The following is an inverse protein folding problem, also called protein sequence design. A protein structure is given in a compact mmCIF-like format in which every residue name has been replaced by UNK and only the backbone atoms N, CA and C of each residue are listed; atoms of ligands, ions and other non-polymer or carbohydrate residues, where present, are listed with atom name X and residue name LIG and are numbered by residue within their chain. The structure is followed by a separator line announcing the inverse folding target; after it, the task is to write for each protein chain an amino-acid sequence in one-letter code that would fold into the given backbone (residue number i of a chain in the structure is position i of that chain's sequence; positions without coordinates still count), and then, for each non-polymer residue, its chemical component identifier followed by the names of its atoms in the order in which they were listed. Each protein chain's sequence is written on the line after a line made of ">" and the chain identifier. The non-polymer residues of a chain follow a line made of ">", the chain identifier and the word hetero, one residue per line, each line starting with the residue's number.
data_IF_375261619216
#
_entry.id   IF_375261619216
#
_cell.length_a   1.000
_cell.length_b   1.000
_cell.length_c   1.000
_cell.angle_alpha   90.00
_cell.angle_beta   90.00
_cell.angle_gamma   90.00
#
_symmetry.space_group_name_H-M   'P 1'
#
loop_
_entity.id
_entity.type
_entity.pdbx_description
1 polymer ?
#
# COMPACT_ATOMS: atom_id res chain seq x y z
N UNK A 1 69.62 -50.89 16.02
CA UNK A 1 68.75 -51.71 16.97
C UNK A 1 67.72 -51.74 16.28
N UNK A 2 66.60 -52.14 15.35
CA UNK A 2 66.37 -53.93 14.82
C UNK A 2 65.53 -54.35 14.45
N UNK A 3 65.89 -55.49 13.22
CA UNK A 3 64.68 -56.18 12.97
C UNK A 3 63.19 -56.41 12.19
N UNK A 4 63.43 -56.52 11.36
CA UNK A 4 62.61 -56.99 9.89
C UNK A 4 61.68 -57.91 10.40
N UNK A 5 60.35 -58.18 10.19
CA UNK A 5 60.17 -59.48 9.15
C UNK A 5 58.40 -59.33 8.94
N UNK A 6 58.23 -59.99 7.85
CA UNK A 6 57.10 -60.06 7.34
C UNK A 6 56.36 -60.85 7.45
N UNK A 7 54.90 -60.50 6.80
CA UNK A 7 53.96 -61.95 6.25
C UNK A 7 53.04 -61.43 4.88
N UNK A 8 53.47 -62.20 4.26
CA UNK A 8 52.09 -61.96 2.45
C UNK A 8 51.29 -63.53 2.90
N UNK A 9 49.72 -63.24 2.63
CA UNK A 9 49.22 -64.02 1.67
C UNK A 9 48.27 -63.18 1.36
N UNK A 10 47.75 -63.05 0.00
CA UNK A 10 47.59 -63.67 -1.37
C UNK A 10 46.00 -64.16 -0.91
N UNK A 11 45.35 -63.20 -1.97
CA UNK A 11 43.83 -63.28 -2.98
C UNK A 11 43.04 -64.57 -2.77
N UNK A 12 41.81 -63.73 -3.04
CA UNK A 12 40.85 -64.49 -3.82
C UNK A 12 39.46 -63.51 -3.63
N UNK A 13 38.59 -63.04 -4.35
CA UNK A 13 38.17 -63.70 -5.75
C UNK A 13 37.26 -62.01 -6.37
N UNK A 14 37.64 -62.03 -7.72
CA UNK A 14 36.29 -61.86 -8.58
C UNK A 14 35.07 -60.45 -8.46
N UNK A 15 34.82 -59.30 -8.56
CA UNK A 15 33.32 -59.20 -9.34
C UNK A 15 32.80 -58.81 -8.18
N UNK A 16 31.83 -57.51 -8.32
CA UNK A 16 30.94 -56.61 -9.62
C UNK A 16 30.68 -55.30 -9.04
N UNK A 17 30.77 -54.36 -9.93
CA UNK A 17 29.73 -53.55 -9.80
C UNK A 17 29.04 -52.44 -8.85
N UNK A 18 29.45 -51.21 -8.57
CA UNK A 18 28.39 -50.36 -8.38
C UNK A 18 27.01 -50.45 -7.95
N UNK A 19 26.02 -49.42 -6.97
CA UNK A 19 26.46 -47.88 -7.04
C UNK A 19 25.75 -47.91 -5.49
N UNK A 20 26.76 -46.65 -4.75
CA UNK A 20 26.61 -46.48 -3.33
C UNK A 20 25.82 -45.09 -3.55
N UNK A 21 24.39 -45.18 -2.95
CA UNK A 21 23.42 -44.03 -2.95
C UNK A 21 24.28 -42.86 -2.64
N UNK A 22 24.83 -41.71 -2.62
CA UNK A 22 25.18 -40.65 -1.71
C UNK A 22 23.69 -40.29 -1.22
N UNK A 23 23.26 -40.52 0.19
CA UNK A 23 22.17 -39.47 0.83
C UNK A 23 22.37 -38.54 0.70
N UNK A 24 21.74 -37.62 -0.01
CA UNK A 24 21.65 -36.15 0.33
C UNK A 24 21.25 -35.61 0.93
N UNK A 25 21.84 -35.43 1.88
CA UNK A 25 21.40 -34.66 3.29
C UNK A 25 21.36 -33.58 2.92
N UNK A 26 19.66 -33.31 2.65
CA UNK A 26 19.21 -31.95 2.59
C UNK A 26 19.29 -31.41 3.44
N UNK A 27 20.94 -30.14 3.31
CA UNK A 27 21.04 -29.13 4.15
C UNK A 27 19.19 -28.25 4.36
N UNK A 28 18.58 -28.61 5.49
CA UNK A 28 17.55 -27.29 5.76
C UNK A 28 18.05 -26.18 5.78
N UNK A 29 18.46 -25.23 4.97
CA UNK A 29 18.69 -23.98 4.70
C UNK A 29 17.12 -23.97 5.03
N UNK A 30 17.26 -23.05 6.43
CA UNK A 30 16.45 -21.75 6.67
C UNK A 30 16.31 -20.93 5.76
N UNK A 31 15.47 -20.99 4.66
CA UNK A 31 15.25 -20.09 3.50
C UNK A 31 13.77 -19.56 4.31
N UNK A 32 14.19 -18.46 5.26
CA UNK A 32 13.37 -17.60 6.03
C UNK A 32 12.95 -16.46 5.06
N UNK A 33 11.76 -16.51 4.28
CA UNK A 33 11.59 -15.74 3.11
C UNK A 33 11.57 -14.40 3.54
N UNK A 34 12.12 -13.87 2.63
CA UNK A 34 12.57 -11.88 2.93
C UNK A 34 10.88 -11.40 3.60
N UNK A 35 11.03 -11.11 4.65
CA UNK A 35 10.41 -10.84 5.43
C UNK A 35 9.26 -9.50 4.77
N UNK A 36 10.37 -8.92 3.21
CA UNK A 36 9.83 -7.51 2.94
C UNK A 36 8.71 -8.16 1.70
N UNK A 37 8.94 -9.51 1.12
CA UNK A 37 7.89 -9.85 0.31
C UNK A 37 6.92 -10.61 0.47
N UNK A 38 7.04 -11.38 2.32
CA UNK A 38 5.56 -11.84 2.66
C UNK A 38 4.70 -10.58 2.95
N UNK A 39 5.51 -9.35 3.25
CA UNK A 39 4.69 -7.93 3.50
C UNK A 39 3.70 -8.06 2.31
N UNK A 40 4.18 -8.18 1.41
CA UNK A 40 3.43 -7.31 0.40
C UNK A 40 2.38 -8.56 -0.32
N UNK A 41 2.86 -9.46 0.13
CA UNK A 41 1.44 -10.39 0.07
C UNK A 41 0.12 -10.14 1.40
N UNK A 42 0.41 -9.55 2.18
CA UNK A 42 -0.30 -9.02 2.94
C UNK A 42 -1.67 -8.18 2.22
N UNK A 43 -2.92 -7.81 2.56
CA UNK A 43 -3.36 -7.08 2.40
C UNK A 43 -3.30 -5.40 2.59
N UNK A 44 -2.84 -4.41 2.57
CA UNK A 44 -2.92 -3.16 2.21
C UNK A 44 -2.96 -2.51 3.76
N UNK A 45 -4.47 -2.45 3.93
CA UNK A 45 -5.51 -2.01 5.41
C UNK A 45 -4.46 -2.77 6.49
N UNK A 46 -4.20 -4.20 6.87
CA UNK A 46 -3.65 -4.78 7.44
C UNK A 46 -2.27 -4.86 7.44
N UNK A 47 -1.38 -4.46 6.46
CA UNK A 47 0.24 -4.30 6.68
C UNK A 47 0.26 -2.82 7.32
N UNK A 48 -0.39 -1.92 6.96
CA UNK A 48 -0.50 -0.31 7.80
C UNK A 48 -1.00 -0.24 9.27
N UNK A 49 -2.05 -1.60 9.35
CA UNK A 49 -2.60 -1.72 10.81
C UNK A 49 -0.95 -2.16 12.05
N UNK A 50 -0.23 -3.60 11.24
CA UNK A 50 0.92 -4.14 11.44
C UNK A 50 2.00 -2.88 12.01
N UNK A 51 1.99 -2.18 11.03
CA UNK A 51 3.20 -1.08 10.88
C UNK A 51 2.99 0.17 11.70
N UNK A 52 1.92 0.20 12.06
CA UNK A 52 1.29 0.98 13.27
C UNK A 52 1.81 0.40 14.90
N UNK A 53 0.98 -0.75 14.52
CA UNK A 53 1.01 -1.63 15.72
C UNK A 53 2.71 -1.70 16.22
N UNK A 54 3.63 -2.01 15.43
CA UNK A 54 5.17 -1.98 15.18
C UNK A 54 5.67 -0.29 15.93
N UNK A 55 5.39 0.68 15.23
CA UNK A 55 5.53 2.01 15.59
C UNK A 55 5.36 1.91 17.27
N UNK A 56 3.86 2.02 17.66
CA UNK A 56 3.16 1.93 18.70
C UNK A 56 4.21 1.28 19.83
N UNK A 57 4.76 -0.25 19.80
CA UNK A 57 5.56 -0.94 20.58
C UNK A 57 7.02 -0.59 20.56
N UNK A 58 7.51 -0.12 19.28
CA UNK A 58 8.87 0.18 19.60
C UNK A 58 8.92 1.75 20.28
N UNK A 59 7.85 2.18 20.78
CA UNK A 59 8.49 3.50 21.75
C UNK A 59 8.71 4.78 21.42
N UNK A 60 8.63 5.67 21.45
CA UNK A 60 8.62 7.14 21.18
C UNK A 60 9.83 7.30 20.77
N UNK A 61 10.78 7.01 22.06
CA UNK A 61 12.51 7.26 22.09
C UNK A 61 12.70 6.54 20.65
N UNK A 62 12.73 5.31 20.57
CA UNK A 62 13.12 4.37 19.17
C UNK A 62 12.64 5.31 18.09
N UNK A 63 11.26 5.63 17.75
CA UNK A 63 10.78 6.02 16.64
C UNK A 63 11.74 8.05 16.56
N UNK A 64 11.66 8.27 17.49
CA UNK A 64 12.73 9.53 17.45
C UNK A 64 14.46 9.52 16.53
N UNK A 65 14.52 8.20 17.53
CA UNK A 65 16.39 7.71 16.71
C UNK A 65 16.08 7.78 15.14
N UNK A 66 15.30 7.08 14.76
CA UNK A 66 15.27 6.25 13.74
C UNK A 66 15.03 7.30 12.65
N UNK A 67 14.17 8.86 13.27
CA UNK A 67 13.54 9.76 12.27
C UNK A 67 14.91 10.30 12.10
N UNK A 68 15.49 10.91 13.24
CA UNK A 68 16.83 11.79 13.27
C UNK A 68 17.46 11.18 12.41
N UNK A 69 18.16 9.67 12.26
CA UNK A 69 19.07 9.13 11.64
C UNK A 69 18.39 8.95 10.44
N UNK A 70 17.49 9.26 9.97
CA UNK A 70 16.69 9.52 8.28
C UNK A 70 17.12 10.57 7.81
N UNK A 71 16.38 11.75 8.60
CA UNK A 71 16.39 13.06 8.76
C UNK A 71 18.19 13.56 8.00
N UNK A 72 19.26 12.96 9.09
CA UNK A 72 20.29 13.12 8.95
C UNK A 72 20.98 12.77 7.26
N UNK A 73 20.33 11.48 6.91
CA UNK A 73 20.67 11.13 5.87
C UNK A 73 19.99 11.34 4.32
N UNK A 74 19.02 12.26 4.80
CA UNK A 74 17.98 13.01 3.81
C UNK A 74 18.40 14.92 3.41
N UNK A 75 18.84 15.27 4.57
CA UNK A 75 19.56 16.34 4.77
C UNK A 75 21.12 16.46 4.27
N UNK A 76 22.16 15.66 4.46
CA UNK A 76 23.17 15.53 3.61
C UNK A 76 22.94 15.33 2.07
N UNK A 77 21.95 14.66 1.77
CA UNK A 77 21.36 14.10 -0.01
C UNK A 77 20.97 15.80 -0.30
N UNK A 78 20.67 16.77 0.20
CA UNK A 78 19.88 17.64 -0.12
C UNK A 78 20.71 18.70 -0.19
N UNK A 79 21.53 18.93 0.93
CA UNK A 79 22.55 20.34 1.45
C UNK A 79 23.48 19.57 0.14
N UNK A 80 24.24 18.98 0.28
CA UNK A 80 25.14 18.22 -1.09
C UNK A 80 24.47 19.08 -2.42
N UNK A 81 23.18 19.23 -2.69
CA UNK A 81 22.65 19.81 -3.99
C UNK A 81 22.70 21.13 -4.25
N UNK A 82 21.67 21.49 -3.08
CA UNK A 82 21.49 23.47 -2.87
C UNK A 82 22.62 24.05 -2.98
N UNK A 83 23.90 23.43 -2.46
CA UNK A 83 25.09 24.77 -2.06
C UNK A 83 26.27 24.22 -2.68
N UNK A 84 26.83 24.66 -3.73
CA UNK A 84 28.48 24.68 -4.08
C UNK A 84 29.29 24.45 -3.11
N UNK A 85 30.14 23.01 -3.04
CA UNK A 85 30.91 23.07 -2.11
C UNK A 85 31.89 23.99 -2.32
N UNK A 86 32.30 24.86 -2.08
CA UNK A 86 34.29 25.28 -1.92
C UNK A 86 35.38 24.35 -1.82
N UNK A 87 35.99 24.12 -2.54
CA UNK A 87 37.29 23.46 -2.59
C UNK A 87 37.96 24.01 -1.53
N UNK A 88 38.77 23.16 -1.44
CA UNK A 88 40.11 24.12 -0.63
C UNK A 88 41.33 23.18 -1.22
N UNK A 89 42.21 23.98 -1.89
CA UNK A 89 43.07 23.49 -2.61
C UNK A 89 44.47 23.41 -1.98
N UNK A 90 44.79 22.82 -1.21
CA UNK A 90 45.67 22.61 -0.36
C UNK A 90 46.63 21.02 -0.88
N UNK A 91 48.14 20.96 -1.26
CA UNK A 91 48.80 19.96 -2.08
C UNK A 91 49.08 19.25 -0.79
N UNK A 92 48.67 17.76 -1.20
CA UNK A 92 49.15 16.49 0.02
C UNK A 92 49.91 16.19 0.48
N UNK A 93 50.68 15.81 1.63
CA UNK A 93 51.87 15.36 1.62
C UNK A 93 52.91 14.30 0.73
N UNK A 94 51.99 13.68 0.28
CA UNK A 94 52.54 12.56 -0.44
C UNK A 94 51.79 12.97 -1.76
N UNK A 95 51.26 14.14 -2.56
CA UNK A 95 50.65 14.34 -3.82
C UNK A 95 52.27 14.98 -4.00
N UNK A 96 52.25 14.52 -5.78
CA UNK A 96 53.01 14.88 -6.75
C UNK A 96 52.57 16.13 -7.12
N UNK A 97 53.70 17.47 -7.68
CA UNK A 97 52.99 19.18 -8.64
C UNK A 97 51.89 18.88 -9.18
N UNK A 98 52.55 17.71 -10.38
CA UNK A 98 51.06 17.50 -11.27
C UNK A 98 49.82 16.79 -10.72
N UNK A 99 50.01 15.92 -9.65
CA UNK A 99 48.90 15.07 -9.43
C UNK A 99 48.23 16.30 -8.52
N UNK A 100 48.22 16.90 -8.30
CA UNK A 100 47.80 18.38 -6.96
C UNK A 100 47.27 19.48 -8.59
N UNK A 101 48.04 20.03 -9.70
CA UNK A 101 47.52 20.96 -10.72
C UNK A 101 46.31 20.02 -11.18
N UNK A 102 46.46 18.93 -11.40
CA UNK A 102 44.93 18.30 -12.11
C UNK A 102 43.80 17.82 -11.41
N UNK A 103 44.14 17.52 -10.35
CA UNK A 103 42.92 17.47 -9.06
C UNK A 103 42.44 19.05 -9.07
N UNK A 104 43.08 20.45 -9.40
CA UNK A 104 42.94 21.48 -9.20
C UNK A 104 42.09 21.61 -10.28
N UNK A 105 42.27 21.68 -11.45
CA UNK A 105 41.76 21.36 -12.75
C UNK A 105 40.86 21.19 -13.08
N UNK A 106 40.51 19.88 -12.38
CA UNK A 106 39.14 18.94 -12.60
C UNK A 106 37.97 19.65 -11.49
N UNK A 107 38.26 20.24 -10.03
CA UNK A 107 37.86 20.30 -9.45
C UNK A 107 37.17 22.17 -9.67
N UNK A 108 37.84 22.91 -10.32
CA UNK A 108 38.00 24.49 -10.71
C UNK A 108 36.59 24.17 -11.78
N UNK A 109 36.84 22.77 -12.83
CA UNK A 109 35.98 22.74 -14.03
C UNK A 109 34.68 22.59 -13.72
N UNK A 110 34.54 21.43 -12.69
CA UNK A 110 33.56 20.97 -11.93
C UNK A 110 32.37 21.95 -11.01
N UNK A 111 33.11 23.00 -10.03
CA UNK A 111 32.38 24.08 -9.65
C UNK A 111 31.72 24.93 -10.30
N UNK A 112 32.71 25.42 -11.66
CA UNK A 112 32.34 26.20 -13.03
C UNK A 112 30.94 25.77 -13.67
N UNK A 113 30.80 24.29 -13.55
CA UNK A 113 30.02 23.76 -14.65
C UNK A 113 28.27 23.73 -13.43
N UNK A 114 28.67 23.84 -12.05
CA UNK A 114 27.80 23.77 -11.22
C UNK A 114 27.49 25.56 -11.05
N UNK A 115 28.27 25.90 -11.55
CA UNK A 115 27.83 27.19 -10.75
C UNK A 115 27.29 28.17 -12.17
N UNK A 116 26.85 27.77 -13.28
CA UNK A 116 26.71 27.52 -14.69
C UNK A 116 25.09 26.98 -14.63
N UNK A 117 24.58 26.40 -13.59
CA UNK A 117 23.70 25.90 -13.52
C UNK A 117 22.14 26.18 -12.42
N UNK A 118 23.03 27.01 -11.65
CA UNK A 118 23.03 27.63 -10.86
C UNK A 118 21.50 28.94 -11.31
N UNK A 119 20.03 29.01 -11.02
CA UNK A 119 19.00 30.20 -11.19
C UNK A 119 19.87 31.40 -10.74
N UNK A 120 20.01 32.77 -11.12
CA UNK A 120 20.73 33.76 -10.95
C UNK A 120 19.92 34.33 -9.28
N UNK A 121 21.22 34.43 -8.28
CA UNK A 121 20.68 35.17 -6.90
C UNK A 121 20.26 36.51 -6.75
N UNK A 122 19.19 36.66 -6.47
CA UNK A 122 18.92 37.92 -6.35
C UNK A 122 18.30 38.04 -4.51
N UNK A 123 19.55 38.60 -3.74
CA UNK A 123 19.19 38.14 -2.51
C UNK A 123 18.26 39.27 -1.98
N UNK A 124 18.38 40.10 -2.34
CA UNK A 124 17.81 41.70 -2.16
C UNK A 124 16.03 41.52 -2.34
N UNK A 125 15.32 40.42 -2.83
CA UNK A 125 14.19 40.44 -3.43
C UNK A 125 13.44 39.64 -2.17
N UNK A 126 14.35 38.15 -2.21
CA UNK A 126 13.53 37.37 -1.23
C UNK A 126 13.22 37.38 -0.02
N UNK A 127 13.96 38.45 1.24
CA UNK A 127 13.64 39.51 2.33
C UNK A 127 12.33 40.19 2.31
N UNK A 128 11.58 39.75 1.32
CA UNK A 128 10.26 41.23 1.47
C UNK A 128 8.70 39.99 1.62
N UNK A 129 9.43 38.69 0.89
CA UNK A 129 7.95 37.72 0.74
C UNK A 129 7.74 37.04 1.75
N UNK A 130 8.71 36.71 3.05
CA UNK A 130 8.86 36.33 4.26
C UNK A 130 7.49 36.43 5.63
N UNK A 131 7.13 37.69 5.16
CA UNK A 131 6.48 38.36 6.76
C UNK A 131 5.34 38.30 6.54
N UNK A 132 4.24 37.43 5.34
CA UNK A 132 2.98 37.91 5.31
C UNK A 132 2.07 36.87 5.86
N UNK A 133 2.12 35.60 5.41
CA UNK A 133 1.46 34.59 5.85
C UNK A 133 1.59 34.03 7.35
N UNK A 134 0.68 33.88 8.47
CA UNK A 134 0.69 33.57 8.98
C UNK A 134 1.13 31.64 9.33
N UNK A 135 2.52 31.43 9.80
CA UNK A 135 3.05 30.19 10.26
C UNK A 135 2.41 29.12 10.27
N UNK A 136 1.12 29.57 11.25
CA UNK A 136 0.19 28.46 11.53
C UNK A 136 -0.97 27.93 10.07
N UNK A 137 -1.41 29.19 9.55
CA UNK A 137 -2.09 28.49 7.82
C UNK A 137 -1.37 27.61 7.01
N UNK A 138 -0.29 27.91 6.67
CA UNK A 138 0.90 27.18 5.88
C UNK A 138 0.65 26.03 6.38
N UNK A 139 1.15 25.60 7.73
CA UNK A 139 1.10 24.33 8.27
C UNK A 139 0.28 23.34 8.38
N UNK A 140 -1.32 24.27 8.35
CA UNK A 140 -2.49 23.69 8.32
C UNK A 140 -2.91 23.31 7.38
N UNK A 141 -2.33 24.45 6.27
CA UNK A 141 -2.69 23.59 4.66
C UNK A 141 -1.49 22.59 4.29
N UNK A 142 -0.20 22.28 4.96
CA UNK A 142 0.54 21.22 4.62
C UNK A 142 0.04 20.27 4.85
N UNK A 143 -0.81 20.48 6.26
CA UNK A 143 -1.26 19.00 7.18
C UNK A 143 -2.12 18.31 6.07
N UNK A 144 -3.30 19.32 5.55
CA UNK A 144 -4.72 19.15 5.05
C UNK A 144 -3.84 18.45 3.58
N UNK A 145 -2.81 18.85 3.18
CA UNK A 145 -2.68 18.43 1.91
C UNK A 145 -1.78 16.82 1.87
N UNK A 146 -1.53 16.93 2.87
CA UNK A 146 -0.55 15.55 3.76
C UNK A 146 -1.76 14.18 3.53
N UNK A 147 -2.69 14.67 4.28
CA UNK A 147 -3.71 13.29 4.32
C UNK A 147 -4.29 13.46 3.63
N UNK A 148 -4.51 14.22 1.99
CA UNK A 148 -5.05 14.08 0.94
C UNK A 148 -4.44 12.94 -0.04
N UNK A 149 -3.07 13.19 -0.20
CA UNK A 149 -2.06 12.79 -0.83
C UNK A 149 -2.22 11.29 -0.25
N UNK A 150 -2.26 11.09 1.40
CA UNK A 150 -2.12 9.55 1.85
C UNK A 150 -3.46 8.97 1.84
N UNK A 151 -4.84 9.60 1.41
CA UNK A 151 -6.03 8.86 1.05
C UNK A 151 -5.96 8.76 -0.22
N UNK A 152 -5.53 9.05 -1.22
CA UNK A 152 -5.02 8.91 -2.82
C UNK A 152 -4.37 7.74 -3.18
N UNK A 153 -3.17 7.83 -2.06
CA UNK A 153 -2.32 6.18 -2.31
C UNK A 153 -3.03 5.26 -1.75
N UNK A 154 -3.66 5.78 -0.05
CA UNK A 154 -4.52 3.97 -0.01
C UNK A 154 -5.66 3.85 -1.06
N UNK A 155 -6.38 4.32 -1.92
CA UNK A 155 -7.16 4.34 -2.24
C UNK A 155 -6.93 3.33 -4.10
N UNK A 156 -5.23 3.83 -4.56
CA UNK A 156 -5.06 3.21 -5.55
C UNK A 156 -4.75 2.07 -4.98
N UNK A 157 -4.28 2.09 -3.31
CA UNK A 157 -3.54 0.29 -3.09
C UNK A 157 -5.04 -0.98 -2.72
N UNK A 158 -5.94 0.03 -2.74
CA UNK A 158 -7.00 -0.81 -2.35
C UNK A 158 -7.95 -1.10 -3.66
N UNK A 159 -7.34 -0.64 -4.65
CA UNK A 159 -7.88 -0.87 -6.34
C UNK A 159 -6.66 -1.52 -6.46
N UNK A 160 -5.77 -1.44 -6.11
CA UNK A 160 -4.71 -3.02 -6.75
C UNK A 160 -5.24 -4.02 -6.09
N UNK A 161 -5.33 -4.00 -4.80
CA UNK A 161 -5.27 -5.02 -4.37
C UNK A 161 -6.77 -5.67 -4.73
N UNK A 162 -7.76 -5.14 -4.74
CA UNK A 162 -9.24 -5.77 -5.55
C UNK A 162 -8.94 -6.72 -6.73
N UNK A 163 -8.09 -6.03 -7.16
CA UNK A 163 -7.76 -6.61 -8.66
C UNK A 163 -7.04 -8.60 -8.32
N UNK A 164 -6.12 -8.10 -7.72
CA UNK A 164 -5.19 -9.17 -6.71
C UNK A 164 -6.43 -10.42 -6.09
N UNK A 165 -6.98 -10.15 -5.26
CA UNK A 165 -7.66 -10.72 -4.44
C UNK A 165 -8.75 -11.33 -4.95
N UNK A 166 -9.03 -11.11 -6.17
CA UNK A 166 -10.58 -11.38 -6.78
C UNK A 166 -10.17 -12.70 -7.65
N UNK A 167 -10.51 -13.82 -6.95
CA UNK A 167 -10.29 -15.43 -7.79
C UNK A 167 -11.49 -15.61 -8.47
N UNK A 168 -11.16 -15.70 -9.78
CA UNK A 168 -12.67 -16.10 -11.22
C UNK A 168 -12.49 -17.69 -10.48
N UNK A 169 -13.27 -18.20 -9.93
CA UNK A 169 -13.80 -19.81 -9.26
C UNK A 169 -14.79 -19.83 -10.66
N UNK A 170 -14.55 -20.46 -11.56
CA UNK A 170 -15.38 -21.06 -12.27
C UNK A 170 -16.49 -22.22 -11.47
N UNK A 171 -17.63 -21.68 -11.28
CA UNK A 171 -18.67 -22.38 -10.82
C UNK A 171 -18.97 -23.62 -11.73
N UNK A 172 -18.70 -24.80 -11.48
CA UNK A 172 -19.26 -26.28 -12.14
C UNK A 172 -20.85 -25.65 -12.21
N UNK A 173 -20.96 -27.09 -12.71
CA UNK A 173 -22.75 -26.69 -13.02
C UNK A 173 -23.47 -26.88 -11.56
N UNK A 174 -24.12 -26.17 -11.39
CA UNK A 174 -24.98 -25.94 -10.05
C UNK A 174 -26.17 -26.60 -10.68
N UNK A 175 -26.60 -27.76 -9.99
CA UNK A 175 -27.81 -28.47 -9.86
C UNK A 175 -28.78 -27.58 -9.53
N UNK A 176 -29.37 -26.49 -10.77
CA UNK A 176 -30.77 -25.46 -10.68
C UNK A 176 -31.55 -26.12 -9.97
N UNK A 177 -32.19 -27.27 -9.50
CA UNK A 177 -32.92 -27.95 -8.55
C UNK A 177 -31.94 -28.99 -7.45
N UNK A 178 -32.40 -29.75 -6.56
CA UNK A 178 -32.28 -30.55 -6.06
C UNK A 178 -32.50 -31.88 -6.66
N UNK A 179 -31.87 -32.68 -7.02
CA UNK A 179 -32.17 -34.03 -7.55
C UNK A 179 -34.11 -34.81 -6.41
N UNK A 180 -34.54 -34.43 -7.66
CA UNK A 180 -36.28 -34.73 -7.26
C UNK A 180 -36.11 -36.19 -6.95
N UNK A 181 -36.26 -36.45 -5.71
CA UNK A 181 -36.69 -37.76 -5.27
C UNK A 181 -38.06 -38.58 -5.60
N UNK A 182 -38.50 -39.12 -7.14
CA UNK A 182 -39.39 -39.20 -7.15
C UNK A 182 -39.83 -40.88 -6.60
N UNK A 183 -39.33 -40.95 -5.67
CA UNK A 183 -39.37 -42.50 -5.12
C UNK A 183 -40.53 -42.13 -3.78
N UNK A 184 -41.25 -43.11 -3.77
CA UNK A 184 -42.71 -42.75 -2.75
C UNK A 184 -41.82 -43.68 -1.20
N UNK A 185 -41.93 -42.50 -0.53
CA UNK A 185 -41.29 -43.36 0.60
C UNK A 185 -42.30 -44.09 1.23
N UNK A 186 -42.13 -45.44 1.38
CA UNK A 186 -42.71 -46.68 1.74
C UNK A 186 -43.24 -46.79 2.83
N UNK A 187 -43.31 -45.32 4.09
CA UNK A 187 -44.12 -45.38 5.62
C UNK A 187 -44.81 -44.07 5.31
N UNK A 188 -44.84 -43.33 4.53
CA UNK A 188 -45.88 -42.21 4.98
C UNK A 188 -47.62 -42.20 4.75
N UNK A 189 -48.05 -41.54 5.23
CA UNK A 189 -49.38 -41.50 5.12
C UNK A 189 -49.78 -40.21 4.27
N UNK A 190 -50.33 -40.30 3.81
CA UNK A 190 -50.78 -38.93 2.70
C UNK A 190 -51.77 -38.44 4.07
N UNK A 191 -52.13 -37.05 3.99
CA UNK A 191 -52.31 -36.12 4.37
C UNK A 191 -52.76 -35.23 3.39
N UNK A 192 -54.36 -34.93 3.36
CA UNK A 192 -54.74 -34.14 2.23
C UNK A 192 -54.30 -32.89 2.33
N UNK A 193 -54.02 -32.07 1.39
CA UNK A 193 -53.64 -30.97 1.35
C UNK A 193 -54.92 -29.84 1.02
N UNK A 194 -54.53 -28.93 2.55
CA UNK A 194 -55.15 -27.38 2.69
C UNK A 194 -54.96 -27.60 4.32
N UNK A 195 -53.42 -26.80 4.75
CA UNK A 195 -53.36 -25.66 5.29
C UNK A 195 -52.66 -24.65 4.85
N UNK A 196 -53.12 -23.21 4.66
CA UNK A 196 -53.03 -22.20 4.44
C UNK A 196 -51.72 -21.79 5.02
N UNK A 197 -50.32 -21.86 4.49
CA UNK A 197 -48.90 -21.40 5.06
C UNK A 197 -48.68 -20.37 5.26
N UNK A 198 -49.35 -19.74 6.13
CA UNK A 198 -48.52 -18.54 6.94
C UNK A 198 -47.27 -19.04 7.88
N UNK A 199 -46.09 -18.68 7.90
CA UNK A 199 -45.60 -19.11 8.52
C UNK A 199 -45.47 -19.15 10.38
N UNK A 200 -45.41 -19.79 10.99
CA UNK A 200 -45.63 -19.54 12.43
C UNK A 200 -44.66 -18.46 12.92
N UNK A 201 -43.70 -18.16 12.46
CA UNK A 201 -42.73 -16.89 12.90
C UNK A 201 -43.53 -15.23 11.97
N UNK A 202 -44.62 -15.35 11.04
CA UNK A 202 -44.86 -14.09 10.53
C UNK A 202 -46.18 -13.76 11.97
N UNK A 203 -46.64 -14.98 12.31
CA UNK A 203 -48.06 -14.53 13.49
C UNK A 203 -47.30 -14.35 14.73
N UNK A 204 -45.68 -14.87 15.14
CA UNK A 204 -45.19 -14.28 16.37
C UNK A 204 -44.55 -13.24 16.28
N UNK A 205 -44.14 -12.53 14.97
CA UNK A 205 -43.73 -11.61 15.43
C UNK A 205 -44.39 -10.26 14.93
N UNK A 206 -45.66 -10.56 14.27
CA UNK A 206 -46.89 -9.41 13.60
C UNK A 206 -46.40 -9.02 12.02
N UNK A 207 -45.27 -8.95 11.87
CA UNK A 207 -45.18 -8.62 10.49
C UNK A 207 -46.48 -9.25 9.56
N UNK A 208 -47.26 -8.72 8.72
CA UNK A 208 -47.96 -8.84 7.91
C UNK A 208 -47.93 -8.58 6.59
N UNK A 209 -47.25 -9.55 5.45
CA UNK A 209 -46.29 -8.65 4.27
C UNK A 209 -46.68 -7.34 4.30
N UNK A 210 -45.74 -6.77 4.22
CA UNK A 210 -45.39 -5.25 3.88
C UNK A 210 -46.27 -4.93 2.52
N UNK A 211 -47.62 -3.89 2.64
CA UNK A 211 -48.60 -4.39 1.81
C UNK A 211 -47.71 -3.30 0.35
N UNK A 212 -47.98 -4.62 -0.76
CA UNK A 212 -47.77 -3.48 -2.07
C UNK A 212 -49.02 -3.11 -3.15
N UNK A 213 -49.38 -2.43 -1.73
CA UNK A 213 -50.62 -1.32 -1.89
C UNK A 213 -50.83 0.24 -2.25
N UNK A 214 -50.52 0.39 -2.91
CA UNK A 214 -50.21 1.98 -3.32
C UNK A 214 -50.62 2.48 -2.58
N UNK A 215 -50.06 4.01 -2.14
CA UNK A 215 -50.08 4.75 -1.03
C UNK A 215 -51.67 5.71 -1.42
N UNK A 216 -52.32 6.18 0.03
CA UNK A 216 -53.26 7.06 -0.54
C UNK A 216 -53.34 8.01 -0.98
N UNK A 217 -53.87 8.83 -2.11
CA UNK A 217 -53.94 9.45 -2.74
C UNK A 217 -53.27 11.36 -2.30
N UNK A 218 -53.82 11.56 -0.79
CA UNK A 218 -52.88 12.43 0.07
C UNK A 218 -51.59 12.28 0.66
N UNK A 219 -51.30 10.73 0.72
CA UNK A 219 -49.64 10.13 0.85
C UNK A 219 -49.06 10.74 -0.06
N UNK A 220 -49.49 10.64 -1.60
CA UNK A 220 -49.02 10.41 -2.60
C UNK A 220 -48.22 11.89 -2.91
N UNK A 221 -49.32 12.43 -2.34
CA UNK A 221 -48.87 14.34 -2.75
C UNK A 221 -48.17 15.13 -1.64
N UNK A 222 -48.23 14.41 -0.36
CA UNK A 222 -47.03 14.76 0.47
C UNK A 222 -45.83 14.47 -0.17
N UNK A 223 -45.97 13.17 -0.24
CA UNK A 223 -44.77 12.65 -0.69
C UNK A 223 -43.90 13.43 -1.89
N UNK A 224 -44.52 13.68 -2.80
CA UNK A 224 -44.25 14.28 -4.24
C UNK A 224 -44.04 15.98 -3.90
N UNK A 225 -44.60 16.39 -2.84
CA UNK A 225 -44.54 18.08 -2.28
C UNK A 225 -42.86 17.89 -1.98
N UNK A 226 -42.31 17.04 -1.12
CA UNK A 226 -41.10 17.10 -0.34
C UNK A 226 -40.46 16.44 -1.19
N UNK A 227 -40.58 15.86 -2.39
CA UNK A 227 -39.79 15.63 -3.15
C UNK A 227 -39.49 16.89 -4.11
N UNK A 228 -40.35 17.72 -4.50
CA UNK A 228 -39.90 18.75 -5.40
C UNK A 228 -39.25 19.87 -4.36
N UNK A 229 -39.45 19.92 -3.48
CA UNK A 229 -38.72 20.68 -2.58
C UNK A 229 -37.22 20.40 -2.25
N UNK A 230 -36.84 18.70 -2.64
CA UNK A 230 -35.89 18.14 -2.24
C UNK A 230 -35.14 18.98 -3.71
N UNK A 231 -35.85 18.36 -4.76
CA UNK A 231 -35.12 19.00 -5.90
C UNK A 231 -34.63 20.11 -6.46
N UNK A 232 -35.68 20.96 -5.84
CA UNK A 232 -35.58 22.52 -5.71
C UNK A 232 -34.18 23.06 -4.98
N UNK A 233 -34.22 22.60 -3.84
CA UNK A 233 -32.55 22.90 -2.97
C UNK A 233 -31.32 22.29 -3.69
N UNK A 234 -31.49 20.97 -4.19
CA UNK A 234 -30.36 20.56 -5.13
C UNK A 234 -29.85 20.96 -6.32
N UNK A 235 -31.27 21.59 -7.10
CA UNK A 235 -30.62 22.67 -8.40
C UNK A 235 -30.49 23.84 -8.09
N UNK A 236 -30.50 24.84 -6.68
CA UNK A 236 -30.14 25.65 -6.03
C UNK A 236 -28.41 25.40 -5.88
N UNK A 237 -28.21 24.47 -4.69
CA UNK A 237 -26.84 24.16 -4.68
C UNK A 237 -26.30 23.98 -5.85
N UNK A 238 -26.46 23.36 -6.66
CA UNK A 238 -25.66 23.37 -8.15
C UNK A 238 -25.28 24.22 -8.57
N UNK A 239 -26.44 25.24 -8.72
CA UNK A 239 -25.84 26.70 -9.32
C UNK A 239 -25.22 27.50 -8.63
N UNK A 240 -25.29 27.27 -7.61
CA UNK A 240 -24.04 27.80 -6.55
C UNK A 240 -22.65 27.22 -6.74
N UNK A 241 -22.30 25.85 -6.72
CA UNK A 241 -20.86 24.74 -6.97
C UNK A 241 -20.82 25.58 -8.22
N UNK A 242 -21.25 25.63 -9.01
CA UNK A 242 -20.82 26.22 -10.68
C UNK A 242 -20.34 27.35 -10.47
N UNK A 243 -21.21 28.29 -9.95
CA UNK A 243 -20.74 29.85 -10.22
C UNK A 243 -19.47 29.89 -9.18
N UNK A 244 -19.45 29.30 -7.97
CA UNK A 244 -18.16 29.21 -6.79
C UNK A 244 -17.14 28.73 -7.90
N UNK A 245 -16.95 27.39 -8.93
CA UNK A 245 -16.08 26.93 -9.92
C UNK A 245 -16.23 28.33 -10.72
N UNK A 246 -16.77 28.38 -11.50
CA UNK A 246 -16.51 29.58 -12.43
C UNK A 246 -15.73 30.60 -11.95
N UNK A 247 -15.96 31.27 -10.94
CA UNK A 247 -15.01 32.26 -10.37
C UNK A 247 -14.02 31.84 -9.73
N UNK A 248 -13.52 30.12 -9.31
CA UNK A 248 -12.33 29.88 -9.09
C UNK A 248 -10.94 29.89 -10.36
N UNK A 249 -12.13 29.53 -11.65
CA UNK A 249 -11.13 29.42 -12.90
C UNK A 249 -10.82 30.91 -13.46
N UNK A 250 -11.51 32.04 -13.15
CA UNK A 250 -11.46 33.21 -13.17
C UNK A 250 -10.52 33.88 -12.53
N UNK A 251 -10.01 33.45 -11.33
CA UNK A 251 -9.30 34.27 -10.37
C UNK A 251 -7.59 33.61 -10.58
N UNK A 252 -7.94 31.52 -11.50
CA UNK A 252 -6.34 31.19 -11.18
C UNK A 252 -6.00 31.14 -13.28
N UNK A 253 -7.07 32.50 -14.25
CA UNK A 253 -6.54 32.60 -15.43
C UNK A 253 -6.03 34.20 -15.68
#
# INVERSE_FOLDING_TARGET
>A
MGKNRASKTSNSSLQQTEERNPSKKLTKKDVKPQLKEHLEQIPFRLREIMKSKEKMNMGSNKLKKIMRAHKHKAETEICEQEHIRVPHFRRGKQESEKAYLHRMSQETQYVFFLTKNQPGRLPEQDMEEKTTTSNKEIKKKEFNKGRSQHKKKAKQQDYVEKKIFVDKVQFGEVAMAPPSLTVKPKKAPVKPQRASSSLLLSSMLGHTDVSTTKPSMARQKIIEEEHERVVHAYRQLKRQTQAKRAQKTRINS
#
